data_IF_728767191533
#
_entry.id   IF_728767191533
#
_cell.length_a   1.000
_cell.length_b   1.000
_cell.length_c   1.000
_cell.angle_alpha   90.00
_cell.angle_beta   90.00
_cell.angle_gamma   90.00
#
_symmetry.space_group_name_H-M   'P 1'
#
loop_
_entity.id
_entity.type
_entity.pdbx_description
1 polymer ?
#
# COMPACT_ATOMS: atom_id res chain seq x y z
N UNK A 1 13.57 54.42 -11.13
CA UNK A 1 12.98 52.98 -11.51
C UNK A 1 11.83 53.34 -12.75
N UNK A 2 11.96 53.01 -13.56
CA UNK A 2 11.39 52.96 -14.92
C UNK A 2 10.67 51.38 -15.09
N UNK A 3 9.13 51.41 -15.10
CA UNK A 3 8.21 50.25 -15.26
C UNK A 3 8.92 49.20 -16.40
N UNK A 4 8.93 47.92 -16.65
CA UNK A 4 8.94 47.13 -17.14
C UNK A 4 7.26 46.73 -18.11
N UNK A 5 7.55 47.33 -19.57
CA UNK A 5 6.38 46.97 -20.48
C UNK A 5 6.58 44.97 -20.45
N UNK A 6 5.39 44.58 -20.84
CA UNK A 6 5.51 43.35 -21.06
C UNK A 6 4.75 43.22 -22.54
N UNK A 7 5.14 42.82 -23.54
CA UNK A 7 4.50 42.95 -24.87
C UNK A 7 4.21 41.46 -24.97
N UNK A 8 2.93 41.15 -25.09
CA UNK A 8 1.99 40.06 -25.66
C UNK A 8 1.94 39.98 -26.90
N UNK A 9 2.57 39.19 -27.97
CA UNK A 9 2.27 38.64 -29.01
C UNK A 9 1.06 38.33 -29.57
N UNK A 10 0.75 39.41 -30.72
CA UNK A 10 -0.62 39.07 -31.23
C UNK A 10 -0.65 37.82 -32.14
N UNK A 11 -1.64 36.76 -31.55
CA UNK A 11 -1.61 35.68 -32.86
C UNK A 11 -2.40 35.76 -33.96
N UNK A 12 -2.36 35.72 -35.48
CA UNK A 12 -2.70 35.91 -36.82
C UNK A 12 -4.77 35.18 -36.92
N UNK A 13 -5.17 36.48 -37.49
CA UNK A 13 -6.53 36.21 -37.71
C UNK A 13 -6.89 35.69 -38.68
N UNK A 14 -8.02 34.55 -38.03
CA UNK A 14 -8.56 33.90 -39.25
C UNK A 14 -9.78 34.00 -39.67
N UNK A 15 -9.48 34.53 -40.60
CA UNK A 15 -10.77 34.66 -41.51
C UNK A 15 -10.80 34.36 -43.16
N UNK A 16 -10.77 33.38 -43.28
CA UNK A 16 -11.21 32.27 -44.55
C UNK A 16 -11.80 31.47 -44.65
N UNK A 17 -13.12 30.65 -44.95
CA UNK A 17 -14.04 31.38 -45.91
C UNK A 17 -14.82 30.04 -46.21
N UNK A 18 -15.64 30.01 -46.15
CA UNK A 18 -16.70 29.38 -46.04
C UNK A 18 -17.43 28.98 -48.09
N UNK A 19 -17.06 27.36 -49.00
CA UNK A 19 -17.66 27.81 -50.15
C UNK A 19 -19.15 26.58 -49.83
N UNK A 20 -20.27 27.78 -50.46
CA UNK A 20 -21.25 27.33 -50.91
C UNK A 20 -21.24 26.31 -51.96
N UNK A 21 -21.92 25.23 -51.10
CA UNK A 21 -22.43 24.05 -51.94
C UNK A 21 -23.80 23.74 -52.93
N UNK A 22 -23.72 23.76 -54.06
CA UNK A 22 -24.87 24.13 -54.95
C UNK A 22 -25.77 23.07 -54.25
N UNK A 23 -27.28 23.00 -54.53
CA UNK A 23 -28.35 22.03 -54.54
C UNK A 23 -28.29 20.78 -55.11
N UNK A 24 -27.74 19.62 -55.37
CA UNK A 24 -27.68 18.71 -56.26
C UNK A 24 -29.34 18.08 -55.99
N UNK A 25 -30.12 17.83 -57.51
CA UNK A 25 -31.29 16.81 -57.01
C UNK A 25 -31.50 15.88 -56.92
N UNK A 26 -32.40 15.07 -56.48
CA UNK A 26 -32.91 13.64 -56.03
C UNK A 26 -32.50 12.71 -57.16
N UNK A 27 -31.53 11.98 -57.49
CA UNK A 27 -31.75 10.70 -58.45
C UNK A 27 -32.50 9.54 -57.63
N UNK A 28 -33.24 9.25 -58.13
CA UNK A 28 -34.47 8.15 -57.94
C UNK A 28 -33.83 6.02 -58.32
N UNK A 29 -33.93 6.05 -57.12
CA UNK A 29 -32.81 4.62 -56.74
C UNK A 29 -34.32 3.74 -57.34
N UNK A 30 -33.96 3.11 -58.39
CA UNK A 30 -34.35 1.85 -59.02
C UNK A 30 -34.35 0.44 -58.31
N UNK A 31 -35.05 -0.56 -57.91
CA UNK A 31 -35.51 -1.56 -57.55
C UNK A 31 -34.62 -2.35 -58.38
N UNK A 32 -33.40 -3.17 -57.87
CA UNK A 32 -32.42 -4.21 -58.33
C UNK A 32 -33.09 -5.72 -58.00
N UNK A 33 -33.44 -6.97 -58.73
CA UNK A 33 -34.31 -8.33 -58.07
C UNK A 33 -33.55 -9.39 -57.79
N UNK A 34 -34.12 -10.32 -57.31
CA UNK A 34 -34.29 -11.88 -57.38
C UNK A 34 -32.94 -12.25 -56.41
N UNK A 35 -33.90 -12.99 -55.39
CA UNK A 35 -33.25 -14.02 -54.59
C UNK A 35 -32.68 -15.55 -54.85
N UNK A 36 -31.85 -15.93 -54.91
CA UNK A 36 -31.56 -17.12 -55.32
C UNK A 36 -30.90 -18.28 -53.90
N UNK A 37 -31.73 -19.07 -53.64
CA UNK A 37 -31.13 -20.22 -52.56
C UNK A 37 -30.40 -21.32 -52.97
N UNK A 38 -29.12 -21.59 -51.89
CA UNK A 38 -28.70 -22.64 -52.02
C UNK A 38 -29.19 -24.08 -51.30
N UNK A 39 -29.72 -25.27 -52.20
CA UNK A 39 -29.99 -26.31 -51.74
C UNK A 39 -29.19 -27.58 -50.91
N UNK A 40 -30.08 -28.03 -50.45
CA UNK A 40 -29.88 -29.17 -49.79
C UNK A 40 -28.44 -30.46 -50.45
N UNK A 41 -27.71 -31.04 -49.40
CA UNK A 41 -26.71 -32.00 -49.73
C UNK A 41 -27.32 -33.06 -48.75
N UNK A 42 -28.19 -34.19 -49.30
CA UNK A 42 -28.04 -35.93 -48.32
C UNK A 42 -27.13 -36.11 -48.51
N UNK A 43 -26.19 -36.80 -48.20
CA UNK A 43 -25.71 -37.98 -48.45
C UNK A 43 -24.56 -38.57 -47.10
N UNK A 44 -25.36 -39.76 -46.34
CA UNK A 44 -24.49 -41.41 -46.42
C UNK A 44 -23.54 -41.08 -45.28
N UNK A 45 -23.72 -41.75 -44.16
CA UNK A 45 -24.19 -42.92 -43.83
C UNK A 45 -23.19 -44.58 -43.76
N UNK A 46 -22.73 -45.01 -42.71
CA UNK A 46 -21.95 -46.18 -42.74
C UNK A 46 -21.16 -46.39 -41.50
N UNK A 47 -20.93 -46.37 -40.96
CA UNK A 47 -20.72 -48.00 -39.61
C UNK A 47 -19.34 -48.33 -39.86
N UNK A 48 -18.63 -48.75 -38.18
CA UNK A 48 -18.23 -49.71 -37.39
C UNK A 48 -17.50 -48.66 -35.94
N UNK A 49 -18.40 -49.23 -35.08
CA UNK A 49 -17.73 -50.59 -34.18
C UNK A 49 -16.90 -50.37 -33.31
N UNK A 50 -16.84 -50.72 -31.62
CA UNK A 50 -15.96 -50.67 -30.50
C UNK A 50 -15.36 -51.63 -30.71
N UNK A 51 -14.86 -52.00 -29.68
CA UNK A 51 -14.59 -52.46 -28.69
C UNK A 51 -13.84 -51.96 -26.99
N UNK A 52 -14.57 -52.23 -25.91
CA UNK A 52 -14.40 -52.52 -24.37
C UNK A 52 -13.36 -52.52 -24.25
N UNK A 53 -12.41 -52.17 -23.05
CA UNK A 53 -12.35 -52.34 -21.44
C UNK A 53 -10.70 -53.01 -21.31
N UNK A 54 -10.11 -53.42 -20.09
CA UNK A 54 -10.87 -52.68 -18.81
C UNK A 54 -9.16 -52.22 -18.05
N UNK A 55 -10.10 -51.57 -16.86
CA UNK A 55 -9.23 -51.80 -15.58
C UNK A 55 -7.77 -51.21 -14.76
N UNK A 56 -7.90 -50.98 -13.86
CA UNK A 56 -6.76 -51.13 -12.28
C UNK A 56 -5.42 -50.90 -12.66
N UNK A 57 -4.62 -50.54 -11.74
CA UNK A 57 -4.48 -50.70 -10.35
C UNK A 57 -3.25 -49.64 -9.95
N UNK A 58 -3.52 -49.27 -8.47
CA UNK A 58 -2.96 -48.84 -7.56
C UNK A 58 -1.14 -48.48 -7.21
N UNK A 59 -1.02 -47.72 -6.90
CA UNK A 59 -0.22 -47.70 -5.40
C UNK A 59 -0.05 -46.10 -5.24
N UNK A 60 -0.51 -46.19 -3.55
CA UNK A 60 -0.49 -45.34 -2.64
C UNK A 60 0.48 -44.47 -2.15
N UNK A 61 0.34 -43.22 -1.41
CA UNK A 61 0.08 -42.08 -0.56
C UNK A 61 1.59 -41.36 -0.15
N UNK A 62 1.95 -40.41 -0.06
CA UNK A 62 3.12 -39.94 1.14
C UNK A 62 2.53 -38.91 1.54
N UNK A 63 2.18 -39.22 3.62
CA UNK A 63 2.53 -38.38 4.59
C UNK A 63 3.48 -37.79 4.26
N UNK A 64 3.19 -36.38 5.03
CA UNK A 64 5.03 -35.71 5.55
C UNK A 64 3.83 -34.38 5.45
N UNK A 65 3.50 -33.48 6.44
CA UNK A 65 3.93 -33.15 7.70
C UNK A 65 4.57 -31.76 7.69
N UNK A 66 4.15 -30.85 7.49
CA UNK A 66 4.27 -29.73 8.75
C UNK A 66 4.07 -28.48 7.96
N UNK A 67 3.29 -27.56 9.15
CA UNK A 67 3.24 -26.71 9.29
C UNK A 67 2.18 -25.44 9.15
N UNK A 68 1.29 -24.91 10.12
CA UNK A 68 0.31 -23.91 9.90
C UNK A 68 0.78 -22.72 10.31
N UNK A 69 0.54 -21.49 9.30
CA UNK A 69 0.72 -20.54 9.49
C UNK A 69 0.00 -19.74 8.13
N UNK A 70 -1.21 -18.53 8.55
CA UNK A 70 -1.25 -17.15 8.07
C UNK A 70 -2.49 -17.59 7.28
N UNK A 71 -3.49 -16.90 8.64
CA UNK A 71 -4.70 -16.48 8.28
C UNK A 71 -4.66 -15.59 6.97
N UNK A 72 -6.21 -15.96 6.14
CA UNK A 72 -6.56 -14.44 5.16
C UNK A 72 -7.41 -13.47 6.26
N UNK A 73 -7.34 -12.52 6.21
CA UNK A 73 -8.38 -11.33 6.32
C UNK A 73 -7.85 -10.39 5.55
N UNK A 74 -8.97 -10.24 4.67
CA UNK A 74 -9.23 -9.38 3.87
C UNK A 74 -10.31 -8.15 4.41
N UNK A 75 -9.69 -6.75 4.53
CA UNK A 75 -10.30 -5.92 5.29
C UNK A 75 -12.44 -5.75 5.48
N UNK A 76 -12.74 -5.20 6.37
CA UNK A 76 -13.90 -4.11 6.24
C UNK A 76 -13.67 -3.02 7.11
N UNK A 77 -13.58 -1.64 6.62
CA UNK A 77 -13.57 -0.59 6.92
C UNK A 77 -15.54 -0.50 6.96
N UNK A 78 -15.81 -0.17 7.93
CA UNK A 78 -16.94 -0.09 8.36
C UNK A 78 -17.29 0.94 9.57
N UNK A 79 -17.38 1.96 8.88
CA UNK A 79 -18.04 3.14 9.95
C UNK A 79 -19.65 2.80 9.78
N UNK A 80 -20.28 2.33 10.54
CA UNK A 80 -21.48 2.33 10.99
C UNK A 80 -22.10 1.10 12.27
N UNK A 81 -22.39 2.00 13.40
CA UNK A 81 -23.43 1.00 14.02
C UNK A 81 -22.74 1.70 15.94
N UNK A 82 -23.10 2.73 16.31
CA UNK A 82 -23.06 3.01 17.78
C UNK A 82 -24.30 2.24 18.20
N UNK A 83 -24.33 0.75 18.45
CA UNK A 83 -25.35 0.35 19.37
C UNK A 83 -24.95 -0.74 20.33
N UNK A 84 -24.89 -0.63 21.93
CA UNK A 84 -24.97 -1.82 22.55
C UNK A 84 -24.02 -2.19 23.51
N UNK A 85 -23.74 -1.85 24.75
CA UNK A 85 -23.06 -2.61 25.96
C UNK A 85 -21.15 -1.93 25.67
N UNK A 86 -21.58 -1.42 27.39
CA UNK A 86 -20.10 -1.04 28.02
C UNK A 86 -20.64 -1.60 29.14
N UNK A 87 -20.22 -2.34 30.11
CA UNK A 87 -20.34 -2.50 31.34
C UNK A 87 -18.91 -1.40 32.14
N UNK A 88 -19.49 -1.25 33.55
CA UNK A 88 -18.38 -1.04 34.55
C UNK A 88 -16.99 -1.16 35.02
N UNK A 89 -16.05 -0.11 34.74
CA UNK A 89 -14.51 -0.38 35.04
C UNK A 89 -14.62 0.59 36.48
N UNK A 90 -15.14 -0.12 37.45
CA UNK A 90 -14.89 -0.08 39.14
C UNK A 90 -13.20 -0.58 39.22
N UNK A 91 -12.31 0.38 38.78
CA UNK A 91 -10.83 -0.05 39.58
C UNK A 91 -10.25 1.12 39.24
N UNK A 92 -9.75 2.10 39.77
CA UNK A 92 -8.89 2.61 40.09
C UNK A 92 -8.47 3.72 41.05
N UNK A 93 -8.37 3.59 42.31
CA UNK A 93 -8.51 4.59 43.74
C UNK A 93 -7.47 4.07 44.90
N UNK A 94 -6.44 3.30 44.78
CA UNK A 94 -5.79 2.85 45.47
C UNK A 94 -4.19 3.14 45.11
N UNK A 95 -4.08 4.41 45.58
CA UNK A 95 -2.59 4.68 45.28
C UNK A 95 -2.51 6.21 46.03
N UNK A 96 -2.93 7.01 46.89
CA UNK A 96 -2.70 8.19 47.56
C UNK A 96 -2.92 7.69 49.15
N UNK A 97 -2.72 6.98 49.85
CA UNK A 97 -2.79 6.23 51.13
C UNK A 97 -1.57 6.52 51.92
N UNK A 98 -0.42 6.31 50.92
CA UNK A 98 0.77 6.34 51.06
C UNK A 98 1.91 7.80 51.68
N UNK A 99 0.85 8.67 51.10
CA UNK A 99 1.82 9.91 51.02
C UNK A 99 1.89 11.24 52.71
N UNK A 100 0.65 10.92 53.11
CA UNK A 100 0.34 11.97 54.52
C UNK A 100 0.07 11.06 55.91
N UNK A 101 1.01 9.44 55.94
CA UNK A 101 1.59 9.19 57.51
C UNK A 101 2.89 9.03 57.66
N UNK A 102 3.69 9.38 56.42
CA UNK A 102 5.07 10.03 56.71
C UNK A 102 5.37 11.55 57.21
N UNK A 103 4.39 12.42 57.51
CA UNK A 103 4.55 13.91 57.90
C UNK A 103 4.14 13.55 59.42
N UNK A 104 3.47 12.50 60.16
CA UNK A 104 2.61 12.75 61.29
C UNK A 104 4.24 12.30 62.70
N UNK A 105 4.76 11.57 61.89
CA UNK A 105 6.04 10.56 62.50
C UNK A 105 6.81 11.59 62.88
N UNK A 106 7.14 13.09 62.85
CA UNK A 106 8.78 13.84 63.42
C UNK A 106 8.32 14.89 63.44
N UNK A 107 7.12 14.93 64.23
CA UNK A 107 6.90 16.00 65.48
C UNK A 107 6.82 15.28 67.05
N UNK A 108 7.48 14.64 67.20
CA UNK A 108 7.90 14.25 68.97
C UNK A 108 9.14 14.66 69.46
N UNK A 109 9.01 15.60 70.52
CA UNK A 109 10.07 15.88 71.65
C UNK A 109 10.73 16.86 70.94
N UNK A 110 10.10 17.88 71.41
CA UNK A 110 11.25 18.51 72.42
C UNK A 110 10.49 20.22 72.80
N UNK A 111 10.11 20.71 74.10
CA UNK A 111 10.32 21.83 74.74
C UNK A 111 8.41 22.10 75.38
N UNK A 112 8.85 22.01 76.40
CA UNK A 112 7.71 23.01 77.37
C UNK A 112 7.96 24.41 77.70
N UNK A 113 7.49 25.02 76.82
CA UNK A 113 7.44 26.24 77.11
C UNK A 113 5.82 26.48 76.42
N UNK A 114 4.72 27.18 77.77
CA UNK A 114 3.22 28.01 78.18
C UNK A 114 3.68 28.98 77.57
N UNK A 115 3.33 29.02 76.00
CA UNK A 115 2.68 30.39 75.48
C UNK A 115 1.30 30.16 74.98
N UNK A 116 0.40 31.01 75.53
CA UNK A 116 -1.02 30.21 75.70
C UNK A 116 -2.06 30.78 74.38
N UNK A 117 -0.72 31.44 73.03
CA UNK A 117 -0.95 31.85 71.84
C UNK A 117 -1.30 30.35 70.78
N UNK A 118 -0.56 29.37 70.76
CA UNK A 118 -0.02 27.94 69.98
C UNK A 118 -1.51 27.43 69.76
N UNK A 119 -2.51 27.15 70.36
CA UNK A 119 -3.41 26.74 70.45
C UNK A 119 -4.77 27.04 69.10
N UNK A 120 -4.37 28.68 68.66
CA UNK A 120 -5.25 29.33 67.61
C UNK A 120 -5.05 28.86 66.40
N UNK A 121 -3.05 28.89 66.28
CA UNK A 121 -2.30 28.40 65.33
C UNK A 121 -2.70 26.97 64.73
N UNK A 122 -2.81 26.30 65.88
CA UNK A 122 -2.89 24.31 65.70
C UNK A 122 -4.57 24.17 64.88
N UNK A 123 -5.89 24.87 65.36
CA UNK A 123 -6.84 24.72 64.65
C UNK A 123 -6.85 25.60 63.26
N UNK A 124 -6.52 26.64 63.10
CA UNK A 124 -5.79 26.98 61.52
C UNK A 124 -5.34 26.31 60.65
N UNK A 125 -3.95 25.64 61.15
CA UNK A 125 -3.46 24.73 60.46
C UNK A 125 -4.30 23.57 60.14
N UNK A 126 -5.05 22.89 60.96
CA UNK A 126 -5.86 21.80 60.79
C UNK A 126 -7.09 22.02 59.94
N UNK A 127 -7.61 23.23 59.81
CA UNK A 127 -8.65 23.70 58.77
C UNK A 127 -8.10 23.74 57.19
N UNK A 128 -7.13 24.51 57.43
CA UNK A 128 -6.26 24.49 56.01
C UNK A 128 -5.68 23.36 55.57
N UNK A 129 -5.45 22.28 56.05
CA UNK A 129 -5.34 20.91 54.92
C UNK A 129 -7.02 20.32 54.90
N UNK A 130 -7.67 20.40 55.73
CA UNK A 130 -9.21 20.17 55.29
C UNK A 130 -9.77 20.75 54.27
N UNK A 131 -8.93 22.52 53.84
CA UNK A 131 -9.44 23.21 52.71
C UNK A 131 -8.58 22.82 51.70
N UNK A 132 -7.47 22.09 51.58
CA UNK A 132 -6.46 21.70 50.68
C UNK A 132 -7.46 20.49 49.99
N UNK A 133 -7.61 19.34 50.99
CA UNK A 133 -8.23 17.74 50.60
C UNK A 133 -9.29 18.37 50.13
N UNK A 134 -10.32 19.13 50.34
CA UNK A 134 -11.52 19.83 49.52
C UNK A 134 -11.20 20.04 48.22
N UNK A 135 -10.45 21.12 48.12
CA UNK A 135 -9.86 21.84 46.84
C UNK A 135 -9.47 20.80 45.82
N UNK A 136 -8.67 19.77 46.71
CA UNK A 136 -8.49 18.39 45.34
C UNK A 136 -9.28 17.50 45.39
N UNK A 137 -10.56 17.17 46.38
CA UNK A 137 -12.00 16.76 45.87
C UNK A 137 -12.11 17.96 44.56
N UNK A 138 -12.40 18.68 44.71
CA UNK A 138 -13.50 19.64 44.11
C UNK A 138 -12.72 19.17 43.06
N UNK A 139 -11.29 19.43 42.93
CA UNK A 139 -10.32 19.52 41.28
C UNK A 139 -10.56 18.40 40.44
N UNK A 140 -10.96 16.98 41.42
CA UNK A 140 -10.70 16.28 40.46
C UNK A 140 -12.30 15.39 40.22
N UNK A 141 -13.57 15.49 41.04
CA UNK A 141 -14.94 15.90 40.75
C UNK A 141 -14.84 16.90 39.39
N UNK A 142 -14.48 17.96 39.51
CA UNK A 142 -14.87 18.55 38.12
C UNK A 142 -14.31 18.41 37.20
N UNK A 143 -13.09 17.86 36.70
CA UNK A 143 -12.53 17.37 36.01
C UNK A 143 -13.00 16.22 35.18
N UNK A 144 -13.66 15.19 36.39
CA UNK A 144 -14.74 13.96 35.81
C UNK A 144 -15.87 14.67 35.11
N UNK A 145 -16.48 15.57 35.92
CA UNK A 145 -17.49 16.37 34.95
C UNK A 145 -17.15 16.88 33.82
N UNK A 146 -16.47 17.50 33.83
CA UNK A 146 -15.86 18.02 31.90
C UNK A 146 -15.34 17.13 31.13
N UNK A 147 -14.66 15.83 31.38
CA UNK A 147 -14.89 15.03 30.78
C UNK A 147 -16.47 14.33 30.13
N UNK A 148 -17.13 13.74 31.35
CA UNK A 148 -18.58 13.20 31.18
C UNK A 148 -19.55 14.40 30.11
N UNK A 149 -18.96 16.08 30.57
CA UNK A 149 -19.38 16.62 29.17
C UNK A 149 -19.27 16.98 28.16
N UNK A 150 -17.86 16.72 28.11
CA UNK A 150 -17.24 16.39 26.28
C UNK A 150 -17.59 15.27 25.63
N UNK A 151 -17.76 13.90 26.57
CA UNK A 151 -18.49 12.97 25.78
C UNK A 151 -19.87 12.99 25.40
N UNK A 152 -20.64 14.00 26.27
CA UNK A 152 -22.30 14.11 26.11
C UNK A 152 -22.14 14.77 24.75
N UNK A 153 -21.14 15.86 24.84
CA UNK A 153 -20.95 17.23 23.76
C UNK A 153 -20.94 16.23 22.26
N UNK A 154 -19.90 15.46 22.22
CA UNK A 154 -19.85 14.27 21.40
C UNK A 154 -20.94 13.39 20.83
N UNK A 155 -21.22 13.06 21.78
CA UNK A 155 -23.13 12.51 21.24
C UNK A 155 -23.91 13.49 20.66
N UNK A 156 -24.13 14.65 21.41
CA UNK A 156 -24.82 15.67 20.79
C UNK A 156 -24.73 16.12 19.21
N UNK A 157 -23.68 16.15 19.09
CA UNK A 157 -22.73 16.66 17.51
C UNK A 157 -23.03 15.07 16.80
N UNK A 158 -23.08 14.17 17.27
CA UNK A 158 -23.05 12.94 16.17
C UNK A 158 -25.04 12.56 16.02
N UNK A 159 -25.40 13.05 17.39
CA UNK A 159 -27.25 12.45 16.94
C UNK A 159 -28.13 14.05 16.33
N UNK A 160 -27.09 15.04 16.52
CA UNK A 160 -27.71 15.90 15.53
C UNK A 160 -27.72 16.47 13.51
N UNK A 161 -26.32 15.84 13.60
CA UNK A 161 -25.80 15.12 12.39
C UNK A 161 -27.09 14.40 11.97
N UNK A 162 -26.83 13.34 12.76
CA UNK A 162 -27.77 11.89 11.94
C UNK A 162 -29.55 12.54 12.22
N UNK A 163 -29.86 13.49 12.98
CA UNK A 163 -31.00 14.30 13.06
C UNK A 163 -31.55 15.14 11.40
N UNK A 164 -30.03 16.01 11.52
CA UNK A 164 -30.49 16.64 10.14
C UNK A 164 -30.43 16.05 8.63
N UNK A 165 -30.03 14.76 8.79
CA UNK A 165 -29.74 13.78 7.40
C UNK A 165 -30.58 13.51 7.30
N UNK A 166 -31.49 12.65 8.38
CA UNK A 166 -32.98 12.23 8.70
C UNK A 166 -34.49 13.09 8.36
N UNK A 167 -34.00 14.23 8.39
CA UNK A 167 -35.12 15.23 8.28
C UNK A 167 -35.00 15.21 6.50
N UNK A 168 -33.56 15.66 6.60
CA UNK A 168 -33.52 15.84 4.95
C UNK A 168 -34.07 14.43 4.02
N UNK A 169 -34.03 13.53 4.15
CA UNK A 169 -34.43 12.38 4.16
C UNK A 169 -35.96 12.55 4.15
N UNK A 170 -36.84 12.88 5.13
CA UNK A 170 -38.29 12.65 5.38
C UNK A 170 -38.63 14.20 4.52
N UNK A 171 -37.64 14.95 4.13
CA UNK A 171 -38.49 16.19 3.11
C UNK A 171 -37.98 15.86 1.50
N UNK A 172 -36.58 15.47 1.25
CA UNK A 172 -36.85 14.41 -0.07
C UNK A 172 -36.70 13.12 -0.11
N UNK A 173 -37.27 12.37 0.02
CA UNK A 173 -37.29 11.08 0.14
C UNK A 173 -37.43 10.55 -1.56
N UNK A 174 -38.30 11.04 -2.18
CA UNK A 174 -38.46 10.66 -3.46
C UNK A 174 -37.82 11.02 -4.26
N UNK A 175 -36.80 12.22 -4.34
CA UNK A 175 -35.32 12.70 -5.47
C UNK A 175 -34.55 12.14 -4.63
N UNK A 176 -34.27 11.55 -3.42
CA UNK A 176 -33.11 10.80 -2.59
C UNK A 176 -33.10 9.59 -3.44
N UNK A 177 -33.91 8.97 -3.04
CA UNK A 177 -34.11 7.44 -3.55
C UNK A 177 -34.01 7.24 -5.32
N UNK A 178 -35.03 8.40 -6.14
CA UNK A 178 -34.46 8.31 -7.66
C UNK A 178 -32.64 8.35 -8.21
N UNK A 179 -32.18 9.21 -7.15
CA UNK A 179 -31.13 9.41 -7.53
C UNK A 179 -29.83 8.23 -6.89
N UNK A 180 -30.23 7.48 -5.85
CA UNK A 180 -29.49 6.55 -5.32
C UNK A 180 -29.81 5.32 -6.53
N UNK A 181 -31.44 5.06 -7.10
CA UNK A 181 -31.68 4.48 -8.01
C UNK A 181 -30.76 4.52 -9.25
N UNK A 182 -30.62 5.80 -9.43
CA UNK A 182 -29.62 6.13 -10.74
C UNK A 182 -28.24 6.41 -10.51
N UNK A 183 -27.70 5.91 -9.52
CA UNK A 183 -26.38 5.90 -9.30
C UNK A 183 -25.65 4.55 -9.39
N UNK A 184 -27.22 3.55 -8.93
CA UNK A 184 -26.90 2.01 -9.41
C UNK A 184 -27.23 1.49 -10.24
N UNK A 185 -27.85 2.22 -11.12
CA UNK A 185 -28.37 1.54 -12.51
C UNK A 185 -27.44 1.68 -13.70
N UNK A 186 -26.33 3.30 -13.12
CA UNK A 186 -25.64 3.77 -14.04
C UNK A 186 -23.95 2.86 -13.38
N UNK A 187 -23.91 2.67 -12.54
CA UNK A 187 -22.55 2.41 -12.26
C UNK A 187 -22.61 0.51 -12.31
N UNK A 188 -23.86 0.00 -12.25
CA UNK A 188 -23.91 -1.74 -12.81
C UNK A 188 -23.56 -1.62 -14.39
N UNK A 189 -24.27 -0.84 -14.95
CA UNK A 189 -23.95 -0.45 -16.51
C UNK A 189 -22.25 -0.30 -17.05
N UNK A 190 -21.92 0.57 -16.12
CA UNK A 190 -20.67 0.44 -16.10
C UNK A 190 -19.99 -0.67 -16.04
N UNK A 191 -20.08 -1.34 -14.72
CA UNK A 191 -19.37 -2.14 -14.66
C UNK A 191 -20.10 -3.52 -15.20
N UNK A 192 -20.77 -3.65 -15.78
CA UNK A 192 -21.07 -4.66 -17.31
C UNK A 192 -20.15 -4.36 -18.54
N UNK A 193 -19.76 -2.98 -18.45
CA UNK A 193 -19.11 -2.85 -19.57
C UNK A 193 -17.70 -3.13 -19.32
N UNK A 194 -17.12 -2.32 -18.29
CA UNK A 194 -15.71 -3.02 -17.52
C UNK A 194 -15.31 -4.66 -17.56
N UNK A 195 -16.29 -5.34 -17.14
CA UNK A 195 -16.32 -6.71 -17.48
C UNK A 195 -16.59 -7.03 -18.21
N UNK A 196 -16.76 -7.04 -19.61
CA UNK A 196 -17.04 -7.40 -21.22
C UNK A 196 -15.59 -6.66 -22.03
N UNK A 197 -15.32 -5.70 -21.32
CA UNK A 197 -13.63 -5.61 -21.94
C UNK A 197 -12.64 -6.12 -21.03
N UNK A 198 -12.64 -6.33 -19.65
CA UNK A 198 -12.09 -7.64 -19.59
C UNK A 198 -11.87 -8.89 -19.83
N UNK A 199 -12.90 -8.79 -20.32
CA UNK A 199 -13.28 -10.35 -21.18
C UNK A 199 -12.69 -10.51 -21.84
N UNK A 200 -12.75 -9.10 -23.08
CA UNK A 200 -12.18 -9.07 -24.77
C UNK A 200 -10.23 -8.68 -24.44
N UNK A 201 -9.52 -8.42 -23.31
CA UNK A 201 -8.66 -8.16 -23.14
C UNK A 201 -7.87 -9.40 -22.96
N UNK A 202 -8.41 -10.32 -22.06
CA UNK A 202 -7.98 -11.32 -21.70
C UNK A 202 -8.06 -12.23 -22.53
N UNK A 203 -8.56 -12.33 -23.71
CA UNK A 203 -9.19 -13.10 -25.00
C UNK A 203 -7.74 -12.48 -25.47
N UNK A 204 -7.42 -11.29 -25.52
CA UNK A 204 -6.44 -10.86 -26.51
C UNK A 204 -5.23 -11.41 -25.89
N UNK A 205 -4.91 -10.93 -24.55
CA UNK A 205 -3.59 -11.48 -24.12
C UNK A 205 -3.40 -12.78 -24.63
N UNK A 206 -4.17 -14.06 -23.75
CA UNK A 206 -3.93 -15.08 -24.25
C UNK A 206 -3.58 -15.29 -25.91
N UNK A 207 -4.33 -14.40 -26.76
CA UNK A 207 -4.17 -14.69 -28.43
C UNK A 207 -2.43 -14.18 -28.54
N UNK A 208 -2.04 -13.29 -27.85
CA UNK A 208 -0.68 -12.73 -27.79
C UNK A 208 0.48 -13.65 -27.06
N UNK A 209 -0.20 -14.13 -25.81
CA UNK A 209 0.84 -15.41 -25.34
C UNK A 209 1.44 -16.44 -26.65
N UNK A 210 0.29 -17.08 -26.68
CA UNK A 210 0.11 -18.09 -27.31
C UNK A 210 0.98 -17.88 -28.94
N UNK A 211 0.69 -16.73 -29.40
CA UNK A 211 1.62 -16.01 -30.69
C UNK A 211 3.06 -15.84 -29.94
N UNK A 212 3.39 -14.99 -29.06
CA UNK A 212 4.80 -15.14 -28.65
C UNK A 212 5.75 -16.49 -28.60
N UNK A 213 4.56 -17.18 -27.53
CA UNK A 213 5.49 -18.74 -27.37
C UNK A 213 5.69 -20.04 -28.67
N UNK A 214 4.51 -19.49 -30.07
CA UNK A 214 4.81 -20.12 -31.23
C UNK A 214 6.50 -19.64 -31.78
N UNK A 215 6.16 -18.33 -31.64
CA UNK A 215 7.37 -17.83 -31.98
C UNK A 215 8.77 -17.49 -31.62
N UNK A 216 8.68 -17.88 -30.27
CA UNK A 216 9.70 -18.32 -29.36
C UNK A 216 10.00 -19.83 -29.85
N UNK A 217 9.32 -20.52 -30.26
CA UNK A 217 9.90 -21.89 -30.12
C UNK A 217 9.92 -22.41 -31.94
N UNK A 218 9.64 -21.44 -33.16
CA UNK A 218 10.10 -21.01 -34.27
C UNK A 218 11.78 -20.53 -34.17
N UNK A 219 11.93 -19.13 -33.27
CA UNK A 219 13.39 -19.01 -33.20
C UNK A 219 13.98 -19.92 -32.29
N UNK A 220 13.94 -20.63 -31.44
CA UNK A 220 14.49 -21.93 -31.04
C UNK A 220 15.41 -22.94 -32.23
N UNK A 221 14.27 -22.83 -33.01
CA UNK A 221 14.17 -23.92 -34.16
C UNK A 221 15.40 -23.57 -35.36
N UNK A 222 15.61 -22.09 -35.00
CA UNK A 222 16.55 -21.74 -35.85
C UNK A 222 17.84 -21.25 -35.47
N UNK A 223 17.68 -20.91 -33.92
CA UNK A 223 19.01 -20.35 -33.45
C UNK A 223 19.99 -22.10 -33.53
N UNK A 224 19.50 -22.95 -32.70
CA UNK A 224 19.93 -24.35 -32.13
C UNK A 224 20.91 -24.86 -33.36
N UNK A 225 20.66 -24.85 -34.43
CA UNK A 225 22.01 -25.34 -35.75
C UNK A 225 22.79 -24.27 -35.67
N UNK A 226 22.89 -22.88 -35.41
CA UNK A 226 23.68 -21.80 -35.27
C UNK A 226 24.46 -22.21 -33.55
N UNK A 227 23.91 -22.34 -32.81
CA UNK A 227 24.43 -22.66 -31.48
C UNK A 227 25.70 -24.12 -32.10
N UNK A 228 25.12 -24.69 -32.56
CA UNK A 228 25.80 -26.23 -32.61
C UNK A 228 26.98 -26.16 -33.49
N UNK A 229 27.13 -24.78 -34.86
CA UNK A 229 27.96 -24.34 -35.64
C UNK A 229 29.04 -24.05 -34.86
N UNK A 230 28.73 -22.74 -34.01
CA UNK A 230 29.35 -22.21 -33.16
C UNK A 230 30.24 -22.76 -32.19
N UNK A 231 29.36 -23.82 -31.24
CA UNK A 231 30.06 -25.19 -30.67
C UNK A 231 31.06 -26.01 -31.55
N UNK A 232 30.76 -26.21 -32.51
CA UNK A 232 32.22 -26.60 -33.41
C UNK A 232 33.27 -25.96 -33.62
N UNK A 233 32.78 -25.23 -34.14
CA UNK A 233 33.87 -23.57 -34.65
C UNK A 233 35.35 -23.59 -33.44
N UNK A 234 34.43 -23.09 -32.20
CA UNK A 234 35.06 -23.11 -31.12
C UNK A 234 35.79 -24.28 -30.67
N UNK A 235 35.09 -25.84 -30.95
CA UNK A 235 36.05 -26.80 -30.54
C UNK A 235 37.35 -26.81 -31.56
N UNK A 236 36.91 -26.51 -32.79
CA UNK A 236 38.21 -26.62 -34.20
C UNK A 236 38.90 -26.20 -33.30
N UNK A 237 39.21 -24.31 -33.10
CA UNK A 237 39.64 -23.17 -33.32
C UNK A 237 40.67 -23.53 -31.74
N UNK A 238 40.22 -24.21 -30.35
CA UNK A 238 40.81 -24.49 -29.21
C UNK A 238 41.88 -25.88 -29.38
N UNK A 239 41.01 -26.51 -30.94
CA UNK A 239 42.22 -27.76 -31.31
C UNK A 239 43.42 -26.99 -31.56
N UNK A 240 43.24 -26.29 -33.20
CA UNK A 240 44.18 -25.80 -34.10
C UNK A 240 45.04 -25.06 -32.89
N UNK A 241 44.60 -24.85 -31.81
CA UNK A 241 45.47 -23.46 -30.74
C UNK A 241 46.01 -24.51 -30.54
N UNK A 242 46.00 -25.61 -29.71
CA UNK A 242 46.58 -26.48 -28.97
C UNK A 242 47.57 -27.35 -29.72
N UNK A 243 47.32 -27.85 -31.09
CA UNK A 243 48.04 -28.19 -32.17
C UNK A 243 49.21 -27.51 -32.30
N UNK A 244 48.70 -26.17 -32.64
CA UNK A 244 49.90 -24.90 -32.93
C UNK A 244 51.38 -24.62 -31.63
N UNK A 245 50.81 -24.67 -30.59
CA UNK A 245 51.23 -24.83 -29.56
C UNK A 245 52.33 -26.18 -29.32
N UNK A 246 52.10 -26.97 -29.32
CA UNK A 246 52.38 -28.39 -29.50
C UNK A 246 53.73 -28.27 -30.62
N UNK A 247 53.13 -27.96 -32.11
CA UNK A 247 54.20 -27.61 -33.05
C UNK A 247 55.67 -26.85 -32.48
N UNK A 248 55.10 -25.79 -32.01
CA UNK A 248 55.86 -24.17 -31.56
C UNK A 248 56.86 -25.48 -30.47
N UNK A 249 56.52 -25.98 -29.54
CA UNK A 249 57.36 -26.34 -28.83
C UNK A 249 58.24 -27.64 -29.61
N UNK A 250 57.67 -28.61 -30.25
CA UNK A 250 58.62 -29.46 -31.10
C UNK A 250 59.73 -28.37 -31.59
N UNK A 251 59.39 -27.63 -32.54
CA UNK A 251 60.08 -26.36 -33.56
C UNK A 251 61.37 -25.68 -31.85
N UNK A 252 60.88 -25.68 -31.21
CA UNK A 252 62.01 -24.89 -30.01
C UNK A 252 62.90 -26.09 -29.44
N UNK A 253 62.11 -27.33 -29.30
CA UNK A 253 63.31 -28.35 -28.95
C UNK A 253 64.27 -29.06 -30.13
N UNK A 254 64.03 -29.03 -31.26
CA UNK A 254 64.40 -29.19 -32.59
C UNK A 254 65.69 -27.87 -32.59
N UNK A 255 65.14 -27.00 -32.50
CA UNK A 255 66.38 -25.89 -32.53
C UNK A 255 67.39 -26.33 -31.44
N UNK A 256 66.53 -26.08 -30.12
CA UNK A 256 67.82 -26.54 -29.02
C UNK A 256 68.95 -27.63 -29.16
N UNK A 257 68.55 -28.35 -30.40
CA UNK A 257 69.14 -30.02 -30.42
C UNK A 257 70.08 -29.53 -31.70
N UNK A 258 69.72 -28.85 -32.50
CA UNK A 258 70.83 -28.45 -33.64
C UNK A 258 71.44 -27.44 -33.10
N UNK A 259 71.27 -26.68 -32.15
CA UNK A 259 73.02 -25.73 -31.62
C UNK A 259 73.76 -26.61 -31.01
N UNK A 260 73.11 -27.44 -30.45
CA UNK A 260 74.02 -28.86 -29.64
C UNK A 260 74.73 -29.69 -31.15
N UNK A 261 74.71 -29.92 -31.93
CA UNK A 261 75.13 -30.89 -33.23
C UNK A 261 76.30 -29.97 -33.73
N UNK A 262 77.43 -31.15 -33.52
CA UNK A 262 78.84 -30.26 -34.32
C UNK A 262 78.99 -31.17 -35.03
N UNK A 263 79.60 -30.87 -36.18
CA UNK A 263 80.40 -31.68 -37.68
C UNK A 263 79.33 -32.38 -38.59
N UNK A 264 78.99 -33.57 -39.12
CA UNK A 264 78.16 -34.09 -39.96
C UNK A 264 77.22 -34.10 -39.32
N UNK A 265 76.68 -34.39 -38.43
CA UNK A 265 75.33 -34.25 -37.73
C UNK A 265 74.56 -33.08 -37.80
N UNK A 266 74.96 -31.71 -38.17
CA UNK A 266 74.49 -30.51 -38.48
C UNK A 266 73.83 -30.32 -39.45
N UNK A 267 74.16 -30.66 -40.63
CA UNK A 267 73.40 -30.80 -41.62
C UNK A 267 71.41 -31.69 -41.36
N UNK A 268 71.86 -32.61 -40.58
CA UNK A 268 71.09 -33.48 -40.67
C UNK A 268 69.87 -32.78 -39.26
N UNK A 269 70.40 -32.09 -38.64
CA UNK A 269 69.65 -31.23 -37.14
C UNK A 269 69.08 -29.85 -37.96
N UNK A 270 69.51 -29.04 -38.81
CA UNK A 270 69.27 -28.50 -39.44
C UNK A 270 68.03 -28.80 -40.64
N UNK A 271 68.10 -29.68 -41.02
CA UNK A 271 67.15 -30.26 -41.92
C UNK A 271 65.53 -30.78 -40.82
N UNK A 272 66.33 -31.12 -39.94
CA UNK A 272 64.91 -31.38 -39.08
C UNK A 272 64.17 -30.16 -38.55
N UNK A 273 65.21 -29.29 -38.24
CA UNK A 273 64.48 -27.44 -37.84
C UNK A 273 63.65 -27.09 -38.81
N UNK A 274 64.12 -27.52 -40.70
CA UNK A 274 63.30 -26.79 -41.23
C UNK A 274 61.75 -27.84 -40.97
N UNK A 275 62.17 -29.11 -41.12
CA UNK A 275 60.73 -29.84 -41.02
C UNK A 275 59.51 -29.12 -40.42
N UNK A 276 59.78 -29.09 -39.02
CA UNK A 276 59.83 -28.64 -37.73
C UNK A 276 58.83 -27.17 -37.94
N UNK A 277 59.94 -26.27 -38.54
CA UNK A 277 59.32 -24.92 -38.69
C UNK A 277 58.10 -25.06 -40.42
N UNK A 278 58.13 -25.49 -41.16
CA UNK A 278 57.37 -25.81 -41.81
C UNK A 278 56.26 -26.40 -41.80
N UNK A 279 56.11 -27.16 -40.59
CA UNK A 279 54.77 -27.73 -39.68
C UNK A 279 54.44 -26.82 -38.57
N UNK A 280 55.04 -25.80 -38.07
CA UNK A 280 54.57 -24.73 -37.15
C UNK A 280 54.25 -23.82 -37.75
N UNK A 281 54.17 -23.32 -39.33
CA UNK A 281 53.69 -22.77 -39.92
C UNK A 281 52.60 -22.92 -40.41
N UNK A 282 52.44 -24.15 -40.86
CA UNK A 282 51.29 -24.77 -41.13
C UNK A 282 50.10 -24.76 -40.23
N UNK A 283 50.60 -25.59 -38.72
CA UNK A 283 49.94 -25.32 -37.78
C UNK A 283 49.21 -24.17 -37.39
N UNK A 284 49.96 -23.12 -37.20
CA UNK A 284 49.69 -21.19 -37.16
C UNK A 284 48.44 -21.20 -37.97
N UNK A 285 48.90 -20.97 -39.50
CA UNK A 285 48.00 -21.00 -40.64
C UNK A 285 46.61 -21.33 -40.45
N UNK A 286 46.50 -22.88 -39.95
CA UNK A 286 45.24 -23.61 -39.28
C UNK A 286 44.76 -22.83 -38.04
N UNK A 287 45.48 -22.29 -37.39
CA UNK A 287 44.83 -21.75 -36.11
C UNK A 287 44.20 -20.35 -36.23
N UNK A 288 45.03 -19.84 -37.26
CA UNK A 288 44.56 -18.46 -38.11
C UNK A 288 43.07 -18.34 -38.40
N UNK A 289 43.12 -19.62 -39.73
CA UNK A 289 41.67 -19.94 -40.04
C UNK A 289 40.59 -20.29 -39.17
N UNK A 290 41.10 -21.02 -38.19
CA UNK A 290 40.13 -21.62 -37.74
C UNK A 290 39.20 -20.36 -36.22
N UNK A 291 39.86 -19.95 -36.15
CA UNK A 291 40.03 -17.99 -35.01
C UNK A 291 38.78 -17.12 -35.84
N UNK A 292 39.74 -17.18 -37.42
CA UNK A 292 38.39 -16.80 -38.48
C UNK A 292 36.80 -17.21 -38.59
N UNK A 293 36.79 -18.67 -38.63
CA UNK A 293 36.03 -19.46 -38.83
C UNK A 293 35.20 -19.01 -37.45
N UNK A 294 35.68 -19.31 -36.35
CA UNK A 294 35.03 -19.34 -34.87
C UNK A 294 33.79 -17.89 -34.72
N UNK A 295 35.00 -16.36 -35.73
CA UNK A 295 34.15 -15.50 -35.02
C UNK A 295 33.55 -14.93 -36.34
N UNK A 296 33.27 -15.25 -37.55
CA UNK A 296 32.37 -15.55 -38.22
C UNK A 296 31.12 -16.07 -38.17
N UNK A 297 31.14 -17.41 -37.67
CA UNK A 297 30.02 -18.20 -36.60
C UNK A 297 29.37 -17.42 -35.40
N UNK A 298 29.92 -16.85 -34.53
CA UNK A 298 29.57 -16.27 -33.91
C UNK A 298 29.17 -14.90 -33.87
N UNK A 299 29.40 -14.35 -34.71
CA UNK A 299 28.68 -12.80 -35.74
C UNK A 299 27.29 -13.38 -35.97
N UNK A 300 27.41 -14.82 -36.81
CA UNK A 300 26.41 -15.18 -37.42
C UNK A 300 24.89 -15.51 -36.32
N UNK A 301 25.65 -16.27 -35.16
CA UNK A 301 24.91 -16.41 -34.21
C UNK A 301 24.01 -14.81 -33.63
N UNK A 302 25.14 -14.21 -33.26
CA UNK A 302 24.82 -12.74 -32.82
C UNK A 302 23.80 -12.10 -33.34
N UNK A 303 24.04 -11.96 -34.91
CA UNK A 303 22.81 -11.21 -35.87
C UNK A 303 21.45 -11.88 -35.58
N UNK A 304 21.89 -13.40 -35.81
CA UNK A 304 20.27 -14.32 -35.70
C UNK A 304 19.38 -13.84 -34.25
N UNK A 305 20.11 -13.99 -33.36
CA UNK A 305 20.34 -13.87 -32.23
C UNK A 305 19.06 -12.49 -31.79
N UNK A 306 19.95 -11.23 -32.00
CA UNK A 306 19.31 -9.51 -31.96
C UNK A 306 17.86 -9.81 -32.91
N UNK A 307 17.94 -10.21 -34.35
CA UNK A 307 16.91 -9.89 -35.03
C UNK A 307 15.82 -10.71 -34.35
N UNK A 308 15.56 -12.40 -33.41
CA UNK A 308 14.76 -12.36 -32.57
C UNK A 308 14.61 -11.89 -31.47
N UNK A 309 15.23 -11.32 -30.65
CA UNK A 309 15.30 -10.32 -29.96
C UNK A 309 14.06 -9.39 -30.42
N UNK A 310 14.37 -8.60 -31.66
CA UNK A 310 13.68 -7.33 -31.96
C UNK A 310 12.72 -8.01 -32.37
N UNK A 311 12.02 -8.94 -32.94
CA UNK A 311 10.93 -10.02 -33.70
C UNK A 311 9.92 -10.33 -32.20
N UNK A 312 9.98 -10.46 -31.38
CA UNK A 312 9.92 -10.56 -29.51
C UNK A 312 9.40 -9.55 -28.92
N UNK A 313 10.10 -8.34 -29.10
CA UNK A 313 9.83 -7.39 -28.41
C UNK A 313 8.65 -6.49 -28.46
N UNK A 314 7.79 -6.50 -29.41
CA UNK A 314 6.52 -5.82 -29.73
C UNK A 314 5.40 -7.05 -29.16
N UNK A 315 5.40 -7.70 -29.05
CA UNK A 315 4.89 -9.05 -28.35
C UNK A 315 5.10 -8.80 -27.26
N UNK A 316 6.17 -9.02 -26.32
CA UNK A 316 6.64 -8.84 -25.32
C UNK A 316 5.95 -7.51 -24.78
N UNK A 317 6.27 -6.51 -24.88
CA UNK A 317 5.50 -5.08 -24.81
C UNK A 317 4.09 -5.29 -24.69
N UNK A 318 3.28 -5.93 -25.59
CA UNK A 318 1.77 -6.15 -25.75
C UNK A 318 1.24 -6.89 -24.85
N UNK A 319 1.89 -8.01 -24.55
CA UNK A 319 1.71 -8.76 -23.45
C UNK A 319 1.71 -8.03 -21.91
N UNK A 320 2.75 -7.17 -21.23
CA UNK A 320 3.07 -6.37 -21.10
C UNK A 320 1.76 -4.96 -20.45
N UNK A 321 1.39 -5.02 -21.11
CA UNK A 321 0.02 -3.71 -21.44
C UNK A 321 -0.98 -4.72 -21.47
N UNK A 322 -0.91 -5.45 -21.86
CA UNK A 322 -2.59 -6.01 -21.42
C UNK A 322 -2.81 -6.34 -20.07
N UNK A 323 -1.72 -7.05 -19.30
CA UNK A 323 -1.90 -7.63 -18.17
C UNK A 323 -2.06 -6.62 -17.29
N UNK A 324 -1.08 -5.26 -17.10
CA UNK A 324 -1.41 -3.67 -16.87
C UNK A 324 -2.83 -3.27 -16.72
N UNK A 325 -3.52 -3.76 -18.45
CA UNK A 325 -5.15 -3.16 -18.35
C UNK A 325 -6.01 -4.02 -17.52
N UNK A 326 -5.48 -5.35 -17.49
CA UNK A 326 -6.51 -6.38 -17.09
C UNK A 326 -6.31 -5.87 -15.38
N UNK A 327 -5.54 -5.58 -14.71
CA UNK A 327 -5.57 -4.97 -13.39
C UNK A 327 -5.89 -3.81 -12.82
N UNK A 328 -6.20 -2.88 -13.99
CA UNK A 328 -6.55 -1.41 -13.86
C UNK A 328 -7.90 -1.62 -13.95
N UNK A 329 -8.29 -2.91 -14.73
CA UNK A 329 -9.83 -3.15 -15.30
C UNK A 329 -11.00 -3.44 -14.25
N UNK A 330 -9.76 -4.71 -13.23
CA UNK A 330 -10.38 -5.69 -11.95
C UNK A 330 -10.37 -4.66 -10.93
N UNK A 331 -9.57 -3.30 -10.52
CA UNK A 331 -9.53 -2.16 -9.81
C UNK A 331 -10.82 -1.59 -10.03
N UNK A 332 -10.97 -1.01 -11.32
CA UNK A 332 -12.18 -0.18 -11.45
C UNK A 332 -13.61 -1.09 -11.46
N UNK A 333 -13.74 -2.44 -11.90
CA UNK A 333 -14.69 -3.04 -11.40
C UNK A 333 -15.14 -3.08 -9.67
N UNK A 334 -14.01 -2.89 -8.94
CA UNK A 334 -14.13 -3.28 -7.25
C UNK A 334 -14.73 -1.79 -7.21
N UNK A 335 -14.21 -0.53 -7.49
CA UNK A 335 -14.43 0.47 -7.08
C UNK A 335 -16.06 0.74 -7.37
N UNK A 336 -16.46 0.60 -8.81
CA UNK A 336 -17.88 0.55 -9.17
C UNK A 336 -18.67 -0.50 -8.40
N UNK A 337 -18.26 -1.58 -7.90
CA UNK A 337 -19.03 -2.27 -7.01
C UNK A 337 -19.60 -1.84 -5.75
N UNK A 338 -18.31 -1.04 -4.83
CA UNK A 338 -18.21 -0.57 -3.76
C UNK A 338 -19.29 0.43 -3.91
N UNK A 339 -19.35 1.44 -4.78
CA UNK A 339 -20.19 2.64 -5.67
C UNK A 339 -21.71 1.76 -5.54
N UNK A 340 -21.83 0.98 -5.91
CA UNK A 340 -23.01 0.46 -5.98
C UNK A 340 -23.67 0.01 -4.90
N UNK A 341 -22.59 -0.31 -3.92
CA UNK A 341 -23.16 -1.32 -2.71
C UNK A 341 -23.27 -0.21 -1.49
N UNK A 342 -22.91 1.31 -1.50
CA UNK A 342 -22.66 2.46 -0.67
C UNK A 342 -24.17 2.76 -0.78
N UNK A 343 -24.74 3.28 -2.56
CA UNK A 343 -25.76 3.58 -2.58
C UNK A 343 -27.18 2.76 -2.60
N UNK A 344 -27.01 1.04 -2.46
CA UNK A 344 -27.94 0.65 -2.20
C UNK A 344 -28.18 0.75 -0.48
N UNK A 345 -27.47 0.75 0.29
CA UNK A 345 -27.34 0.78 1.71
C UNK A 345 -27.88 1.94 2.33
N UNK A 346 -27.49 3.10 1.00
CA UNK A 346 -28.40 4.51 0.94
C UNK A 346 -29.69 5.00 0.88
N UNK A 347 -30.15 3.90 0.00
CA UNK A 347 -31.66 3.79 -0.60
C UNK A 347 -32.06 2.80 0.54
N UNK A 348 -31.51 1.83 1.03
CA UNK A 348 -32.06 1.14 2.37
C UNK A 348 -32.32 2.14 3.21
N UNK A 349 -31.54 2.80 3.82
CA UNK A 349 -31.29 3.90 4.88
C UNK A 349 -32.73 4.66 4.63
N UNK A 350 -32.77 5.27 3.75
CA UNK A 350 -33.82 6.46 3.16
C UNK A 350 -35.15 5.11 3.22
N UNK A 351 -35.27 3.98 2.97
CA UNK A 351 -36.56 3.46 3.13
C UNK A 351 -37.11 3.55 4.60
N UNK A 352 -35.98 3.03 5.44
CA UNK A 352 -35.89 2.94 6.86
C UNK A 352 -36.50 4.44 7.35
N UNK A 353 -36.03 5.20 7.23
CA UNK A 353 -36.69 6.67 7.61
C UNK A 353 -37.92 6.87 7.29
N UNK A 354 -38.14 6.86 6.00
CA UNK A 354 -39.74 7.21 5.34
C UNK A 354 -40.59 6.45 6.21
N UNK A 355 -40.24 4.77 6.34
CA UNK A 355 -41.37 4.18 6.89
C UNK A 355 -41.49 4.33 8.47
N UNK A 356 -40.40 4.58 9.12
CA UNK A 356 -40.27 5.25 10.49
C UNK A 356 -39.99 6.83 11.11
N UNK A 357 -41.04 7.55 10.56
CA UNK A 357 -40.54 8.86 10.74
C UNK A 357 -40.86 9.13 12.51
N UNK A 358 -41.09 8.58 13.23
CA UNK A 358 -41.65 8.23 14.37
C UNK A 358 -40.06 8.50 15.19
N UNK A 359 -39.19 7.47 15.01
CA UNK A 359 -38.13 7.31 15.08
C UNK A 359 -37.62 8.53 14.91
N UNK A 360 -37.17 9.30 14.33
CA UNK A 360 -36.46 10.87 14.01
C UNK A 360 -37.12 11.69 14.65
N UNK A 361 -38.49 11.66 15.03
CA UNK A 361 -39.05 12.58 16.44
C UNK A 361 -38.22 11.81 17.80
N UNK A 362 -38.11 10.72 18.18
CA UNK A 362 -37.63 10.40 19.56
C UNK A 362 -36.18 10.83 19.22
N UNK A 363 -35.47 10.82 18.20
CA UNK A 363 -34.77 11.47 18.10
C UNK A 363 -34.05 12.66 18.59
N UNK A 364 -34.99 13.76 17.74
CA UNK A 364 -35.16 15.10 17.93
C UNK A 364 -35.19 15.28 19.65
N UNK A 365 -36.10 14.38 20.15
CA UNK A 365 -36.61 14.98 21.55
C UNK A 365 -35.28 14.68 22.43
N UNK A 366 -34.47 13.59 21.94
CA UNK A 366 -33.71 12.82 22.72
C UNK A 366 -32.19 13.63 22.64
N UNK A 367 -32.25 14.27 21.51
CA UNK A 367 -31.00 15.59 21.52
C UNK A 367 -31.26 17.09 22.33
N UNK A 368 -32.87 17.44 22.28
CA UNK A 368 -33.30 18.61 22.64
C UNK A 368 -32.91 18.17 24.97
N UNK A 369 -33.50 16.67 25.09
CA UNK A 369 -32.88 16.29 26.33
C UNK A 369 -31.50 16.42 26.78
N UNK A 370 -30.74 15.46 25.81
CA UNK A 370 -29.12 16.24 25.72
C UNK A 370 -28.68 17.43 25.90
N UNK A 371 -28.72 18.30 24.68
CA UNK A 371 -28.74 19.72 25.22
C UNK A 371 -29.20 20.41 26.22
N UNK A 372 -30.15 20.34 26.79
CA UNK A 372 -31.00 20.51 28.34
C UNK A 372 -29.81 19.65 29.33
N UNK A 373 -29.31 19.05 29.50
CA UNK A 373 -28.56 17.96 30.25
C UNK A 373 -27.02 18.51 30.31
N UNK A 374 -26.86 19.01 28.99
CA UNK A 374 -25.20 19.45 28.80
C UNK A 374 -25.28 20.96 29.32
N UNK A 375 -26.53 21.99 29.20
CA UNK A 375 -26.25 23.27 29.80
C UNK A 375 -26.43 23.20 31.04
N UNK A 376 -26.92 22.01 31.98
CA UNK A 376 -26.96 21.99 33.61
C UNK A 376 -25.78 21.64 33.87
N UNK A 377 -25.10 20.64 33.15
CA UNK A 377 -23.64 20.16 33.87
C UNK A 377 -22.47 21.74 33.56
N UNK A 378 -22.92 22.31 32.38
CA UNK A 378 -22.19 23.50 32.44
C UNK A 378 -21.88 24.37 33.36
N UNK A 379 -23.36 24.77 33.95
CA UNK A 379 -23.72 25.53 34.98
C UNK A 379 -23.47 24.84 36.31
N UNK A 380 -23.44 23.96 36.50
CA UNK A 380 -22.44 22.46 37.78
C UNK A 380 -21.36 23.39 37.61
N UNK A 381 -20.65 23.23 36.26
CA UNK A 381 -19.43 23.02 36.66
C UNK A 381 -18.49 24.60 36.70
N UNK A 382 -19.76 25.29 36.00
CA UNK A 382 -19.13 27.04 36.20
C UNK A 382 -18.91 27.04 37.68
N UNK A 383 -20.12 26.10 38.45
CA UNK A 383 -20.16 26.37 39.73
C UNK A 383 -19.34 25.74 40.92
N UNK A 384 -18.69 24.75 40.39
CA UNK A 384 -17.50 23.81 40.49
C UNK A 384 -16.22 24.59 40.24
N UNK A 385 -16.30 25.59 39.66
CA UNK A 385 -15.16 26.06 39.21
C UNK A 385 -15.15 27.23 40.24
N UNK A 386 -16.43 27.79 40.32
CA UNK A 386 -16.07 28.98 41.46
C UNK A 386 -15.69 28.50 42.78
N UNK A 387 -16.30 27.25 43.57
CA UNK A 387 -15.85 26.72 44.58
C UNK A 387 -14.95 26.22 44.73
N UNK A 388 -13.74 25.97 43.23
CA UNK A 388 -12.59 25.71 43.63
C UNK A 388 -11.47 26.76 43.41
N UNK A 389 -12.11 28.01 43.04
CA UNK A 389 -11.12 29.33 42.81
C UNK A 389 -11.05 29.89 44.35
N UNK A 390 -12.46 29.42 45.16
CA UNK A 390 -12.77 30.15 47.14
C UNK A 390 -11.91 29.42 47.91
N UNK A 391 -11.84 27.76 47.52
CA UNK A 391 -10.94 27.25 48.07
C UNK A 391 -9.25 27.06 47.69
N UNK A 392 -8.94 27.75 46.80
CA UNK A 392 -7.73 28.15 46.24
C UNK A 392 -7.00 29.15 46.95
N UNK A 393 -8.10 29.90 47.10
CA UNK A 393 -8.12 31.25 47.48
C UNK A 393 -7.87 31.11 49.23
N UNK A 394 -8.10 30.56 50.15
CA UNK A 394 -8.13 30.04 51.42
C UNK A 394 -7.02 29.25 51.53
N UNK A 395 -6.83 28.30 50.67
CA UNK A 395 -5.55 27.19 50.80
C UNK A 395 -4.07 28.77 50.48
N UNK A 396 -4.18 29.63 49.51
CA UNK A 396 -2.85 30.60 49.58
C UNK A 396 -2.61 31.27 50.41
N UNK A 397 -4.21 31.33 51.61
CA UNK A 397 -3.84 32.56 52.49
C UNK A 397 -2.91 31.86 53.81
N UNK A 398 -3.56 30.06 53.81
CA UNK A 398 -3.13 29.38 54.96
C UNK A 398 -1.54 28.70 54.48
N UNK A 399 -1.11 28.65 53.15
CA UNK A 399 0.44 28.52 52.47
C UNK A 399 0.65 29.38 52.91
N UNK A 400 0.70 30.66 53.01
CA UNK A 400 1.24 31.74 53.33
C UNK A 400 1.55 32.16 54.66
N UNK A 401 0.62 31.95 55.50
CA UNK A 401 0.84 31.82 57.30
C UNK A 401 1.81 30.65 57.35
N UNK A 402 1.75 29.36 56.57
CA UNK A 402 2.60 28.18 57.22
C UNK A 402 4.39 28.76 56.61
N UNK A 403 4.45 29.28 55.57
CA UNK A 403 5.50 29.99 54.91
C UNK A 403 6.31 30.86 55.94
N UNK A 404 4.99 31.86 56.41
CA UNK A 404 5.61 32.74 57.33
C UNK A 404 6.14 32.03 59.08
N UNK A 405 5.35 30.85 59.09
CA UNK A 405 5.88 30.12 60.86
C UNK A 405 6.93 29.39 60.38
N UNK A 406 7.07 28.68 59.17
CA UNK A 406 8.36 28.73 58.65
C UNK A 406 9.62 29.30 58.66
N UNK A 407 9.20 30.46 58.63
CA UNK A 407 10.55 31.46 58.17
C UNK A 407 10.40 32.10 59.57
N UNK A 408 9.87 32.29 60.80
CA UNK A 408 9.87 32.14 62.10
C UNK A 408 10.79 31.69 62.20
N UNK A 409 10.50 30.58 61.96
CA UNK A 409 11.29 28.83 62.96
C UNK A 409 12.69 29.43 62.56
N UNK A 410 12.90 29.31 61.54
CA UNK A 410 14.57 29.60 60.85
C UNK A 410 15.23 30.88 61.28
N UNK A 411 14.48 31.81 61.31
CA UNK A 411 15.28 33.10 61.81
C UNK A 411 15.21 32.70 63.49
N UNK A 412 14.41 31.79 64.08
CA UNK A 412 14.81 31.65 65.75
C UNK A 412 15.89 30.49 65.71
N UNK A 413 15.83 29.71 64.83
CA UNK A 413 17.13 28.75 64.20
C UNK A 413 18.57 29.31 64.08
N UNK A 414 18.83 30.03 63.74
CA UNK A 414 19.45 31.56 62.80
C UNK A 414 20.06 32.33 64.37
N UNK A 415 19.27 32.12 64.96
CA UNK A 415 19.41 33.43 65.85
C UNK A 415 20.14 32.03 67.13
N UNK A 416 19.31 31.89 67.72
CA UNK A 416 19.97 30.48 68.28
C UNK A 416 21.26 30.17 68.32
N UNK A 417 21.29 29.70 66.86
CA UNK A 417 22.97 29.30 66.47
C UNK A 417 23.95 30.62 66.64
N UNK A 418 23.51 31.77 66.20
CA UNK A 418 24.07 32.52 66.50
C UNK A 418 24.77 33.10 67.35
N UNK A 419 23.44 33.35 68.53
CA UNK A 419 24.01 33.47 70.33
C UNK A 419 24.86 32.26 70.46
N UNK A 420 24.80 31.09 70.48
CA UNK A 420 25.72 29.85 70.87
C UNK A 420 27.01 30.15 70.37
N UNK A 421 27.08 30.69 69.24
CA UNK A 421 28.52 30.72 68.71
C UNK A 421 29.82 32.16 68.83
N UNK A 422 28.94 33.16 69.74
CA UNK A 422 29.63 33.87 70.02
C UNK A 422 30.23 33.58 71.55
#
# INVERSE_FOLDING_TARGET
MPDRDISIPMGPDRTQGMPIVPAGEPEQIQPSPEAIPPSQVESTGIFDALPDTPATTDARPRQAASAPMGDDDAGTDATAGAAGARENPTVAADNAKGASAAAAAAAGETGEGDDPDSGQELDEMQQSFAALRDSIGQGRELKEREKQREELGERIKTDREELADRQEILANYHALVAEQDAIVNQNTQQREARKAELAQVSSELQEASDALDRMRDYHDTQLNPLETVLGRARATAEQAKNDERSRKAELSAAEKEAERSEGGDAAVASAKVKVFEDAYEEAQARSRAAKEALEQAQREYDEARQSVEQAEAPLERSVEDMNKRIEELKDSIERLGETISAARKRRQYCDSVYQYPNETEKLRLSVEADEATARTMDAENETLRGKLAESKKRSRMAKLAIAAVVLIIIVAIVTFIYVSSR
#
